data_IF_718711245390
#
_entry.id   IF_718711245390
#
_cell.length_a   1.000
_cell.length_b   1.000
_cell.length_c   1.000
_cell.angle_alpha   90.00
_cell.angle_beta   90.00
_cell.angle_gamma   90.00
#
_symmetry.space_group_name_H-M   'P 1'
#
loop_
_entity.id
_entity.type
_entity.pdbx_description
1 polymer ?
#
# COMPACT_ATOMS: atom_id res chain seq x y z
N UNK A 1 15.48 -6.31 30.79
CA UNK A 1 15.67 -5.65 30.20
C UNK A 1 14.25 -5.32 29.60
N UNK A 2 13.93 -3.54 29.69
CA UNK A 2 12.87 -2.56 29.33
C UNK A 2 13.35 -2.47 28.40
N UNK A 3 12.16 -2.61 27.52
CA UNK A 3 11.79 -2.34 26.02
C UNK A 3 10.92 -1.44 25.54
N UNK A 4 11.42 -0.77 24.84
CA UNK A 4 10.72 0.60 24.16
C UNK A 4 10.83 0.88 22.74
N UNK A 5 10.09 0.71 22.05
CA UNK A 5 9.85 0.83 20.36
C UNK A 5 8.89 2.03 19.95
N UNK A 6 9.78 2.91 18.53
CA UNK A 6 9.12 3.93 17.68
C UNK A 6 8.70 3.62 16.53
N UNK A 7 7.97 4.43 15.61
CA UNK A 7 7.89 4.20 14.71
C UNK A 7 8.09 5.09 14.06
N UNK A 8 8.60 5.47 12.75
CA UNK A 8 8.34 6.52 11.83
C UNK A 8 7.78 6.28 10.35
N UNK A 9 6.71 6.52 10.06
CA UNK A 9 5.71 6.10 8.78
C UNK A 9 6.20 6.73 7.89
N UNK A 10 6.40 5.63 6.67
CA UNK A 10 6.82 6.49 5.90
C UNK A 10 8.16 6.53 5.59
N UNK A 11 9.45 6.50 6.43
CA UNK A 11 10.63 6.65 7.13
C UNK A 11 11.48 8.35 6.40
N UNK A 12 10.33 9.15 6.64
CA UNK A 12 10.62 10.80 6.40
C UNK A 12 11.07 11.35 7.62
N UNK A 13 11.00 10.54 8.50
CA UNK A 13 11.93 11.15 9.70
C UNK A 13 11.08 12.94 10.32
N UNK A 14 9.80 12.63 10.32
CA UNK A 14 8.90 13.79 10.41
C UNK A 14 7.48 12.83 11.57
N UNK A 15 7.63 13.28 12.65
CA UNK A 15 6.59 12.93 13.63
C UNK A 15 6.24 13.99 14.80
N UNK A 16 5.29 13.56 15.82
CA UNK A 16 4.72 14.06 16.66
C UNK A 16 5.41 13.66 18.06
N UNK A 17 6.75 12.80 18.11
CA UNK A 17 7.37 12.35 18.52
C UNK A 17 9.07 12.75 18.24
N UNK A 18 9.08 13.66 17.47
CA UNK A 18 10.44 14.35 16.89
C UNK A 18 9.91 13.81 15.39
N UNK A 19 11.03 13.15 15.30
CA UNK A 19 11.17 11.80 13.88
C UNK A 19 10.25 11.10 13.66
N UNK A 20 9.51 10.50 14.50
CA UNK A 20 8.72 9.41 14.73
C UNK A 20 7.17 9.67 14.93
N UNK A 21 6.33 9.25 14.16
CA UNK A 21 4.74 9.12 14.25
C UNK A 21 4.19 8.39 15.56
N UNK A 22 4.88 7.33 15.69
CA UNK A 22 4.60 6.50 17.12
C UNK A 22 5.04 5.85 17.87
N UNK A 23 4.86 5.76 19.17
CA UNK A 23 5.48 5.23 20.40
C UNK A 23 5.03 4.00 21.36
N UNK A 24 5.16 2.86 22.04
CA UNK A 24 4.79 2.25 22.43
C UNK A 24 6.09 2.38 23.91
N UNK A 25 5.26 2.67 24.91
CA UNK A 25 6.44 2.89 26.06
C UNK A 25 6.82 1.89 26.76
N UNK A 26 7.77 2.16 27.86
CA UNK A 26 8.26 0.93 27.95
C UNK A 26 8.20 -0.16 29.40
N UNK A 27 8.31 -1.49 29.07
CA UNK A 27 8.04 -2.58 30.00
C UNK A 27 9.03 -3.35 30.06
N UNK A 28 9.61 -4.16 30.93
CA UNK A 28 10.18 -5.27 30.75
C UNK A 28 8.96 -6.79 30.44
N UNK A 29 9.51 -8.03 30.12
CA UNK A 29 8.66 -8.92 29.88
C UNK A 29 8.09 -9.41 30.56
N UNK A 30 8.68 -9.19 32.01
CA UNK A 30 7.84 -10.22 33.35
C UNK A 30 6.70 -8.78 33.72
N UNK A 31 7.27 -7.41 33.38
CA UNK A 31 5.67 -6.61 33.42
C UNK A 31 4.67 -6.94 33.03
N UNK A 32 5.17 -7.04 31.45
CA UNK A 32 4.11 -7.07 30.62
C UNK A 32 3.18 -8.44 30.74
N UNK A 33 4.00 -9.21 31.19
CA UNK A 33 3.52 -10.96 31.40
C UNK A 33 2.22 -10.68 33.14
N UNK A 34 2.72 -9.42 33.79
CA UNK A 34 1.80 -9.18 34.91
C UNK A 34 0.67 -8.37 34.85
N UNK A 35 0.58 -7.65 33.45
CA UNK A 35 -0.12 -6.71 33.19
C UNK A 35 0.06 -5.69 34.01
N UNK A 36 1.02 -5.26 33.36
CA UNK A 36 1.62 -3.46 33.52
C UNK A 36 1.37 -2.89 32.66
N UNK A 37 1.35 -1.55 32.78
CA UNK A 37 1.03 -0.70 32.14
C UNK A 37 1.77 0.23 31.41
N UNK A 38 2.23 0.47 30.19
CA UNK A 38 2.96 1.07 29.46
C UNK A 38 2.27 2.52 29.97
N UNK A 39 3.46 3.62 29.56
CA UNK A 39 3.12 4.92 29.34
C UNK A 39 2.53 5.85 28.48
N UNK A 40 2.75 4.94 27.64
CA UNK A 40 2.81 5.39 26.28
C UNK A 40 2.02 4.37 25.49
N UNK A 41 0.83 4.45 24.61
CA UNK A 41 0.37 3.17 23.75
C UNK A 41 -0.10 3.84 22.37
N UNK A 42 1.19 4.51 21.71
CA UNK A 42 0.35 6.18 20.65
C UNK A 42 1.02 4.42 19.03
N UNK A 43 0.45 3.74 18.73
CA UNK A 43 0.66 2.94 17.97
C UNK A 43 -1.14 2.48 17.46
N UNK A 44 -1.23 2.66 16.60
CA UNK A 44 -2.87 2.43 16.57
C UNK A 44 -3.23 1.38 14.92
N UNK A 45 -1.97 1.52 14.67
CA UNK A 45 -1.36 -0.02 13.70
C UNK A 45 -1.12 -1.42 14.41
N UNK A 46 -0.55 -1.39 15.58
CA UNK A 46 -0.25 -2.77 16.24
C UNK A 46 -1.32 -2.85 16.91
N UNK A 47 -1.25 -4.98 16.09
CA UNK A 47 -2.39 -5.00 17.60
C UNK A 47 -2.64 -5.43 18.57
N UNK A 48 -1.77 -4.82 19.58
CA UNK A 48 -1.72 -4.57 20.96
C UNK A 48 -0.74 -3.61 20.84
N UNK A 49 -1.52 -2.41 20.86
CA UNK A 49 -0.89 -1.04 21.24
C UNK A 49 -0.03 -0.97 22.80
N UNK A 50 -0.01 -1.83 23.86
CA UNK A 50 0.47 -1.40 25.11
C UNK A 50 1.41 -2.92 24.97
N UNK A 51 1.67 -3.17 24.03
CA UNK A 51 2.95 -4.45 23.88
C UNK A 51 4.35 -3.72 23.21
N UNK A 52 5.62 -3.36 24.42
CA UNK A 52 6.32 -3.01 23.73
C UNK A 52 7.55 -3.66 23.07
N UNK A 53 7.22 -5.27 23.49
CA UNK A 53 8.02 -6.22 23.05
C UNK A 53 7.99 -6.50 21.29
N UNK A 54 6.87 -6.47 20.78
CA UNK A 54 6.22 -6.33 19.90
C UNK A 54 5.08 -5.68 19.05
N UNK A 55 5.91 -5.23 17.73
CA UNK A 55 5.05 -4.20 17.02
C UNK A 55 4.22 -4.74 15.81
N UNK A 56 3.59 -5.77 15.88
CA UNK A 56 2.75 -6.48 15.04
C UNK A 56 1.76 -5.77 14.53
N UNK A 57 1.32 -5.82 13.73
CA UNK A 57 -0.26 -4.93 13.18
C UNK A 57 -0.10 -4.93 11.59
N UNK A 58 -1.43 -3.74 11.48
CA UNK A 58 -1.01 -3.62 10.14
C UNK A 58 -0.80 -2.52 9.86
N UNK A 59 -0.11 -1.83 9.36
CA UNK A 59 0.51 -0.97 8.70
C UNK A 59 0.23 -0.40 7.53
N UNK A 60 0.30 1.25 7.13
CA UNK A 60 0.23 1.64 5.76
C UNK A 60 0.99 1.09 4.49
N UNK A 61 0.88 0.97 3.19
CA UNK A 61 2.05 0.39 2.81
C UNK A 61 2.91 1.77 2.28
N UNK A 62 4.26 0.75 2.33
CA UNK A 62 5.14 2.14 2.19
C UNK A 62 6.69 1.32 2.82
N UNK A 63 7.44 2.35 2.61
CA UNK A 63 8.77 1.75 4.20
C UNK A 63 8.37 2.55 4.88
N UNK A 64 8.67 1.87 6.18
CA UNK A 64 8.67 2.28 7.44
C UNK A 64 10.24 2.09 8.24
N UNK A 65 10.08 3.29 9.16
CA UNK A 65 11.54 2.97 10.12
C UNK A 65 11.13 3.00 11.60
N UNK A 66 11.54 1.57 12.32
CA UNK A 66 11.11 1.01 13.28
C UNK A 66 12.72 1.13 14.48
N UNK A 67 12.32 1.85 15.72
CA UNK A 67 13.58 2.00 16.49
C UNK A 67 13.22 1.72 17.94
N UNK A 68 14.21 0.31 17.62
CA UNK A 68 14.07 -0.44 19.55
C UNK A 68 15.03 0.37 20.18
N UNK A 69 14.42 0.67 21.32
CA UNK A 69 15.35 1.00 22.66
C UNK A 69 15.48 0.17 24.00
N UNK A 70 16.22 -0.55 24.33
CA UNK A 70 16.20 -1.89 25.18
C UNK A 70 17.03 -1.40 26.30
N UNK A 71 16.52 -1.07 27.65
CA UNK A 71 17.42 -0.92 28.90
C UNK A 71 17.79 -1.93 29.39
N UNK A 72 19.05 -2.60 30.19
CA UNK A 72 18.98 -3.19 30.85
C UNK A 72 19.01 -3.06 32.80
N UNK A 73 18.90 -4.28 33.19
CA UNK A 73 18.67 -3.99 34.74
C UNK A 73 19.86 -2.79 35.59
N UNK A 74 20.98 -2.72 34.93
CA UNK A 74 22.22 -1.90 35.34
C UNK A 74 22.15 -0.15 34.77
N UNK A 75 21.27 -0.21 33.82
CA UNK A 75 20.82 1.22 33.21
C UNK A 75 21.55 1.70 31.75
N UNK A 76 22.28 0.03 31.16
CA UNK A 76 22.69 0.29 30.13
C UNK A 76 21.82 0.62 29.04
N UNK A 77 22.08 1.46 27.61
CA UNK A 77 20.60 1.43 26.98
C UNK A 77 21.61 1.29 25.61
N UNK A 78 20.52 -0.17 24.80
CA UNK A 78 20.94 -0.44 23.43
C UNK A 78 19.97 0.27 22.80
N UNK A 79 20.70 0.86 21.52
CA UNK A 79 19.37 1.22 20.42
C UNK A 79 19.88 0.01 18.85
N UNK A 80 18.84 0.27 18.57
CA UNK A 80 18.72 -0.56 17.25
C UNK A 80 17.28 0.10 16.34
N UNK A 81 17.91 0.28 15.16
CA UNK A 81 16.97 0.72 14.06
C UNK A 81 17.22 0.21 12.97
N UNK A 82 15.86 -0.27 12.34
CA UNK A 82 15.87 -0.90 11.10
C UNK A 82 14.38 -0.53 10.23
N UNK A 83 14.83 -0.85 8.56
CA UNK A 83 13.69 -0.39 7.89
C UNK A 83 12.89 -1.22 7.85
N UNK A 84 11.62 -1.56 7.62
CA UNK A 84 10.40 -2.66 7.20
C UNK A 84 9.52 -1.95 6.19
N UNK A 85 9.09 -2.80 5.17
CA UNK A 85 8.11 -2.41 3.73
C UNK A 85 7.05 -3.39 4.34
N UNK A 86 5.85 -2.42 3.94
CA UNK A 86 5.02 -2.83 3.78
C UNK A 86 4.30 -2.84 2.41
N UNK A 87 4.18 -4.47 1.76
CA UNK A 87 3.73 -4.61 0.07
C UNK A 87 2.51 -4.65 -0.28
N UNK A 88 1.94 -4.08 -1.21
CA UNK A 88 0.40 -4.61 -1.92
C UNK A 88 0.84 -5.54 -2.39
N UNK A 89 0.19 -7.29 -2.28
CA UNK A 89 0.55 -8.22 -3.27
C UNK A 89 -0.28 -8.78 -3.81
N UNK A 90 -1.54 -7.59 -3.62
CA UNK A 90 -2.91 -8.44 -4.24
C UNK A 90 -2.95 -7.75 -5.42
N UNK A 91 -3.36 -8.82 -6.61
CA UNK A 91 -3.72 -7.98 -7.59
C UNK A 91 -4.91 -7.36 -7.76
N UNK A 92 -5.03 -5.65 -8.81
CA UNK A 92 -6.26 -5.55 -9.02
C UNK A 92 -7.77 -6.48 -9.34
N UNK A 93 -8.84 -5.51 -8.93
CA UNK A 93 -9.62 -6.74 -9.40
C UNK A 93 -10.15 -5.90 -10.63
N UNK A 94 -10.93 -6.32 -11.78
CA UNK A 94 -10.70 -5.70 -12.72
C UNK A 94 -12.28 -5.72 -12.63
N UNK A 95 -13.08 -4.53 -13.33
CA UNK A 95 -14.37 -4.30 -13.55
C UNK A 95 -14.57 -4.41 -14.63
N UNK A 96 -14.48 -4.89 -15.74
CA UNK A 96 -14.47 -4.37 -17.45
C UNK A 96 -16.21 -4.88 -17.56
N UNK A 97 -16.48 -3.26 -18.55
CA UNK A 97 -17.74 -3.65 -19.60
C UNK A 97 -17.43 -5.00 -21.01
N UNK A 98 -18.21 -5.57 -20.65
CA UNK A 98 -18.47 -6.67 -21.98
C UNK A 98 -18.36 -6.03 -23.21
N UNK A 99 -18.60 -5.27 -23.82
CA UNK A 99 -18.32 -4.31 -25.07
C UNK A 99 -18.45 -3.27 -24.94
N UNK A 100 -17.99 -2.31 -26.16
CA UNK A 100 -18.56 -0.84 -26.31
C UNK A 100 -18.98 -1.65 -27.81
N UNK A 101 -19.62 -0.29 -28.55
CA UNK A 101 -20.09 0.01 -29.42
C UNK A 101 -19.45 1.88 -30.29
N UNK A 102 -18.78 1.44 -31.08
CA UNK A 102 -18.29 2.75 -31.63
C UNK A 102 -18.04 2.75 -32.91
N UNK A 103 -17.92 4.51 -33.68
CA UNK A 103 -18.38 4.31 -35.42
C UNK A 103 -16.86 4.72 -35.16
N UNK A 104 -15.97 4.28 -36.70
CA UNK A 104 -15.18 4.69 -37.21
C UNK A 104 -15.43 5.78 -38.02
N UNK A 105 -14.04 6.78 -37.87
CA UNK A 105 -13.69 7.94 -38.90
C UNK A 105 -14.32 8.16 -40.17
N UNK A 106 -14.76 8.46 -41.15
CA UNK A 106 -14.71 8.07 -42.18
C UNK A 106 -14.08 8.96 -43.32
N UNK A 107 -13.33 9.98 -42.44
CA UNK A 107 -12.02 10.49 -43.30
C UNK A 107 -10.78 9.86 -43.39
N UNK A 108 -10.53 8.75 -42.37
CA UNK A 108 -9.20 7.99 -41.95
C UNK A 108 -9.35 6.34 -41.95
N UNK A 109 -10.98 6.17 -41.74
CA UNK A 109 -11.37 4.45 -41.75
C UNK A 109 -10.66 3.99 -40.57
N UNK A 110 -10.41 4.63 -39.48
CA UNK A 110 -9.79 4.09 -38.17
C UNK A 110 -10.56 4.72 -37.55
N UNK A 111 -10.05 4.02 -36.20
CA UNK A 111 -10.41 4.19 -34.44
C UNK A 111 -9.93 4.31 -33.68
N UNK A 112 -9.39 4.71 -32.91
CA UNK A 112 -8.66 4.23 -31.61
C UNK A 112 -9.50 3.63 -30.44
N UNK A 113 -9.43 2.72 -29.80
CA UNK A 113 -10.46 2.34 -28.82
C UNK A 113 -9.25 1.76 -27.43
N UNK A 114 -9.41 2.87 -26.30
CA UNK A 114 -8.70 2.72 -25.54
C UNK A 114 -9.17 1.87 -24.60
N UNK A 115 -8.20 1.76 -23.50
CA UNK A 115 -8.28 0.20 -22.58
C UNK A 115 -9.38 0.84 -21.25
N UNK A 116 -8.83 1.66 -20.82
CA UNK A 116 -10.13 2.43 -19.80
C UNK A 116 -11.12 2.95 -20.38
N UNK A 117 -12.10 2.64 -21.69
CA UNK A 117 -13.36 2.82 -21.85
C UNK A 117 -13.93 1.55 -22.17
N UNK A 118 -13.20 0.21 -21.55
CA UNK A 118 -13.77 -0.68 -21.06
C UNK A 118 -13.65 -0.76 -19.36
N UNK A 119 -13.05 -0.56 -18.81
CA UNK A 119 -13.72 0.04 -17.18
C UNK A 119 -14.71 0.72 -16.52
N UNK A 120 -15.39 -0.23 -16.46
CA UNK A 120 -16.65 0.10 -15.67
C UNK A 120 -16.85 0.79 -13.81
N UNK A 121 -15.60 0.75 -13.02
CA UNK A 121 -14.61 0.70 -11.92
C UNK A 121 -14.23 -0.05 -11.77
N UNK A 122 -12.69 -0.69 -11.96
CA UNK A 122 -11.46 -1.62 -11.39
C UNK A 122 -11.65 -0.94 -9.99
N UNK A 123 -11.29 -2.08 -8.96
CA UNK A 123 -10.43 -1.35 -7.68
C UNK A 123 -9.89 -2.03 -7.06
N UNK A 124 -8.76 -1.97 -6.50
CA UNK A 124 -7.86 -2.19 -5.61
C UNK A 124 -7.86 -1.70 -4.19
N UNK A 125 -7.03 -2.78 -3.11
CA UNK A 125 -7.39 -2.46 -1.77
C UNK A 125 -6.54 -1.92 -1.29
N UNK A 126 -5.29 -1.28 -2.21
CA UNK A 126 -4.19 0.10 -1.83
C UNK A 126 -3.55 0.15 -2.85
N UNK A 127 -3.86 0.54 -4.39
CA UNK A 127 -4.11 1.37 -5.46
C UNK A 127 -5.12 1.96 -5.40
N UNK A 128 -4.90 3.50 -5.31
CA UNK A 128 -6.64 4.10 -5.59
C UNK A 128 -6.83 4.02 -6.89
N UNK A 129 -7.67 4.51 -7.43
CA UNK A 129 -8.58 4.34 -8.97
C UNK A 129 -7.69 5.05 -9.79
N UNK A 130 -7.23 6.33 -9.38
CA UNK A 130 -6.76 7.24 -10.43
C UNK A 130 -5.29 6.78 -10.81
N UNK A 131 -4.47 5.37 -9.88
CA UNK A 131 -3.26 4.89 -10.08
C UNK A 131 -2.85 3.70 -10.48
N UNK A 132 -4.46 3.20 -11.11
CA UNK A 132 -4.88 1.57 -11.34
C UNK A 132 -4.07 2.06 -13.27
N UNK A 133 -3.78 1.02 -13.44
CA UNK A 133 -3.01 1.07 -15.08
C UNK A 133 -3.99 0.09 -15.70
N UNK A 134 -4.59 0.75 -16.72
CA UNK A 134 -5.45 -0.38 -17.43
C UNK A 134 -4.93 -0.51 -18.89
N UNK A 135 -4.46 -1.36 -19.60
CA UNK A 135 -3.74 -1.85 -20.70
C UNK A 135 -4.71 -3.15 -21.07
N UNK A 136 -4.73 -3.34 -22.70
CA UNK A 136 -5.10 -4.28 -23.65
C UNK A 136 -3.76 -5.69 -23.20
N UNK A 137 -4.14 -7.20 -23.34
CA UNK A 137 -2.84 -8.08 -23.22
C UNK A 137 -1.75 -7.67 -24.63
N UNK A 138 -0.54 -7.74 -23.50
CA UNK A 138 0.40 -7.46 -24.45
C UNK A 138 1.23 -5.87 -23.96
N UNK A 139 0.11 -5.15 -23.30
CA UNK A 139 0.74 -4.08 -22.38
C UNK A 139 0.44 -2.54 -23.01
N UNK A 140 -0.22 -2.59 -24.60
CA UNK A 140 -0.96 -1.35 -25.00
C UNK A 140 -1.76 -1.20 -24.21
N UNK A 141 -2.25 0.20 -23.95
CA UNK A 141 -3.50 1.35 -23.52
C UNK A 141 -4.55 1.46 -24.40
N UNK A 142 -4.35 1.46 -25.90
CA UNK A 142 -4.80 1.64 -26.93
C UNK A 142 -4.59 0.62 -27.92
N UNK A 143 -5.79 0.57 -28.95
CA UNK A 143 -5.56 -0.86 -29.80
C UNK A 143 -6.18 0.60 -31.10
N UNK A 144 -5.90 0.70 -32.38
CA UNK A 144 -6.34 1.04 -33.48
C UNK A 144 -6.64 0.06 -34.89
N UNK A 145 -7.97 0.36 -34.85
CA UNK A 145 -8.95 -0.46 -35.19
C UNK A 145 -9.18 0.44 -36.54
N UNK A 146 -8.72 -0.21 -37.77
CA UNK A 146 -8.98 0.49 -39.49
C UNK A 146 -10.09 -0.67 -39.77
N UNK A 147 -10.94 -0.09 -40.74
CA UNK A 147 -11.78 -0.97 -41.56
C UNK A 147 -11.02 -2.19 -42.69
N UNK A 148 -9.56 -1.72 -42.66
CA UNK A 148 -8.97 -3.15 -43.63
C UNK A 148 -8.82 -4.06 -42.70
N UNK A 149 -8.65 -4.06 -41.04
CA UNK A 149 -8.63 -5.20 -39.99
C UNK A 149 -9.59 -6.52 -39.79
N UNK A 150 -10.71 -5.79 -40.45
CA UNK A 150 -11.95 -7.04 -40.33
C UNK A 150 -11.72 -7.70 -41.90
N UNK A 151 -11.27 -7.79 -42.70
CA UNK A 151 -11.47 -7.88 -44.47
C UNK A 151 -13.17 -7.34 -44.83
N UNK A 152 -12.85 -7.37 -46.28
CA UNK A 152 -13.92 -6.76 -47.25
C UNK A 152 -15.05 -7.96 -46.60
N UNK A 153 -15.83 -7.51 -45.65
CA UNK A 153 -17.11 -7.12 -45.53
C UNK A 153 -17.90 -6.47 -45.49
N UNK A 154 -18.44 -5.87 -46.67
CA UNK A 154 -18.91 -4.93 -47.43
C UNK A 154 -20.18 -5.56 -47.17
N UNK A 155 -21.17 -4.86 -46.50
CA UNK A 155 -22.68 -5.18 -47.31
C UNK A 155 -23.42 -4.11 -47.18
N UNK A 156 -24.22 -3.73 -48.29
CA UNK A 156 -24.96 -2.44 -48.44
C UNK A 156 -25.89 -2.23 -47.60
#
# INVERSE_FOLDING_TARGET
>A
MKWEYKIDLFADSKGKYGNFDHIVGSLTQREYENGGIVKYKDNPYADNPANPLCADGTYPIGVHRIKWVIEDGCGNVTVKEDLFEIKDCKAPTPYCLSGIVTTVMPSTGCITIWAKDFDHGSYDNCTPPANLKIYFEGGSDSLLICCSDFGSKTSK
#
